data_IF_213725604638
#
_entry.id   IF_213725604638
#
_cell.length_a   1.000
_cell.length_b   1.000
_cell.length_c   1.000
_cell.angle_alpha   90.00
_cell.angle_beta   90.00
_cell.angle_gamma   90.00
#
_symmetry.space_group_name_H-M   'P 1'
#
loop_
_entity.id
_entity.type
_entity.pdbx_description
1 polymer ?
#
# COMPACT_ATOMS: atom_id res chain seq x y z
N UNK A 1 -18.27 -33.93 0.39
CA UNK A 1 -19.18 -32.44 1.32
C UNK A 1 -18.09 -32.18 1.83
N UNK A 2 -17.22 -30.90 1.38
CA UNK A 2 -15.80 -30.30 1.56
C UNK A 2 -16.66 -29.44 2.46
N UNK A 3 -16.27 -28.82 3.77
CA UNK A 3 -16.20 -28.07 5.00
C UNK A 3 -14.88 -27.12 4.81
N UNK A 4 -15.15 -26.07 4.04
CA UNK A 4 -14.52 -24.82 4.41
C UNK A 4 -14.76 -23.90 5.08
N UNK A 5 -14.46 -23.65 6.46
CA UNK A 5 -15.14 -22.41 6.94
C UNK A 5 -15.21 -20.89 6.30
N UNK A 6 -16.35 -19.71 5.79
CA UNK A 6 -15.51 -18.28 5.16
C UNK A 6 -14.69 -17.64 6.19
N UNK A 7 -13.84 -17.46 5.50
CA UNK A 7 -13.02 -16.30 5.56
C UNK A 7 -14.05 -15.00 5.60
N UNK A 8 -13.78 -14.73 7.07
CA UNK A 8 -14.71 -12.90 7.20
C UNK A 8 -13.28 -12.15 7.20
N UNK A 9 -12.32 -12.34 6.07
CA UNK A 9 -11.70 -10.99 6.15
C UNK A 9 -11.88 -10.82 4.45
N UNK A 10 -12.78 -9.10 4.65
CA UNK A 10 -13.50 -8.54 3.47
C UNK A 10 -12.51 -8.58 2.37
N UNK A 11 -12.83 -9.72 1.26
CA UNK A 11 -12.04 -9.28 0.26
C UNK A 11 -12.74 -8.10 -0.49
N UNK A 12 -14.02 -7.29 -0.37
CA UNK A 12 -14.29 -6.60 -1.15
C UNK A 12 -13.81 -5.10 -1.47
N UNK A 13 -13.08 -5.06 -0.10
CA UNK A 13 -12.35 -3.21 -0.97
C UNK A 13 -11.43 -2.92 -1.47
N UNK A 14 -10.85 -4.06 -2.06
CA UNK A 14 -9.94 -3.79 -2.93
C UNK A 14 -10.45 -3.51 -4.84
N UNK A 15 -11.63 -3.82 -4.58
CA UNK A 15 -12.46 -3.43 -6.07
C UNK A 15 -12.64 -2.36 -6.50
N UNK A 16 -11.54 -1.31 -6.76
CA UNK A 16 -11.78 0.10 -6.99
C UNK A 16 -11.08 1.30 -7.64
N UNK A 17 -9.74 0.29 -8.11
CA UNK A 17 -8.71 0.61 -9.15
C UNK A 17 -7.95 0.86 -10.43
N UNK A 18 -7.85 -1.14 -10.07
CA UNK A 18 -7.40 -1.70 -11.44
C UNK A 18 -7.67 -2.92 -11.55
N UNK A 19 -8.61 -2.58 -12.73
CA UNK A 19 -9.61 -4.59 -12.39
C UNK A 19 -8.91 -5.65 -12.86
N UNK A 20 -9.03 -6.48 -12.30
CA UNK A 20 -8.82 -7.01 -13.04
C UNK A 20 -9.87 -8.27 -13.81
N UNK A 21 -9.61 -8.63 -14.86
CA UNK A 21 -11.29 -8.44 -15.74
C UNK A 21 -11.50 -9.97 -15.65
N UNK A 22 -10.22 -11.07 -14.73
CA UNK A 22 -10.86 -12.29 -14.60
C UNK A 22 -10.61 -12.88 -13.26
N UNK A 23 -10.73 -12.07 -12.26
CA UNK A 23 -11.15 -12.52 -11.12
C UNK A 23 -9.97 -12.80 -9.69
N UNK A 24 -8.75 -12.40 -10.40
CA UNK A 24 -7.57 -12.95 -9.75
C UNK A 24 -6.85 -11.66 -9.05
N UNK A 25 -7.54 -11.75 -7.67
CA UNK A 25 -6.23 -10.52 -6.87
C UNK A 25 -4.90 -10.61 -7.15
N UNK A 26 -4.31 -9.96 -8.00
CA UNK A 26 -3.06 -9.98 -8.23
C UNK A 26 -2.53 -9.96 -6.79
N UNK A 27 -1.56 -10.79 -6.04
CA UNK A 27 -0.76 -10.07 -4.54
C UNK A 27 -0.03 -9.18 -4.67
N UNK A 28 -0.32 -8.99 -3.84
CA UNK A 28 0.11 -7.04 -3.76
C UNK A 28 1.92 -7.89 -3.27
N UNK A 29 2.72 -7.09 -4.31
CA UNK A 29 4.23 -7.12 -4.12
C UNK A 29 4.60 -6.20 -3.29
N UNK A 30 4.90 -6.64 -2.32
CA UNK A 30 4.95 -5.75 -0.90
C UNK A 30 6.74 -5.78 -1.20
N UNK A 31 7.94 -6.10 -1.62
CA UNK A 31 9.06 -6.17 -1.93
C UNK A 31 9.04 -4.88 -2.70
N UNK A 32 8.37 -4.76 -3.99
CA UNK A 32 8.41 -3.81 -4.89
C UNK A 32 7.90 -2.21 -4.16
N UNK A 33 6.76 -2.48 -3.36
CA UNK A 33 6.18 -1.52 -2.92
C UNK A 33 6.82 -0.69 -1.69
N UNK A 34 7.55 -1.77 -0.92
CA UNK A 34 8.72 -1.40 0.08
C UNK A 34 9.85 -0.55 -0.35
N UNK A 35 10.57 -1.14 -1.55
CA UNK A 35 11.34 0.08 -2.34
C UNK A 35 10.92 1.07 -3.04
N UNK A 36 9.88 1.33 -3.40
CA UNK A 36 8.98 2.25 -4.03
C UNK A 36 9.46 3.37 -2.82
N UNK A 37 8.55 2.97 -1.76
CA UNK A 37 8.71 3.91 -0.44
C UNK A 37 9.58 4.31 0.15
N UNK A 38 10.87 3.65 0.25
CA UNK A 38 12.18 3.76 0.40
C UNK A 38 12.46 5.12 -0.63
N UNK A 39 11.98 4.77 -1.87
CA UNK A 39 13.21 5.96 -2.87
C UNK A 39 12.11 7.18 -2.43
N UNK A 40 10.49 6.80 -2.07
CA UNK A 40 9.81 8.22 -1.70
C UNK A 40 10.39 8.72 -0.92
N UNK A 41 10.78 8.27 0.49
CA UNK A 41 11.31 8.76 1.78
C UNK A 41 12.71 9.49 1.41
N UNK A 42 13.02 9.14 0.49
CA UNK A 42 14.71 9.88 0.58
C UNK A 42 14.47 11.05 -0.92
N UNK A 43 13.17 10.95 -1.17
CA UNK A 43 12.92 12.23 -2.01
C UNK A 43 12.43 13.14 -0.96
N UNK A 44 11.64 12.79 -0.42
CA UNK A 44 11.25 13.91 0.47
C UNK A 44 12.03 13.93 1.56
N UNK A 45 13.01 13.85 1.62
CA UNK A 45 14.15 14.16 3.01
C UNK A 45 15.13 15.33 2.06
N UNK A 46 15.76 14.84 0.66
CA UNK A 46 16.24 15.47 -0.27
C UNK A 46 15.80 16.67 -0.97
N UNK A 47 14.03 16.97 -0.81
CA UNK A 47 13.32 17.70 -1.36
C UNK A 47 13.39 19.27 -1.07
N UNK A 48 13.22 20.45 -1.57
CA UNK A 48 12.95 21.57 -1.15
C UNK A 48 11.64 22.46 -0.39
N UNK A 49 10.85 21.31 0.35
CA UNK A 49 9.59 21.78 1.08
C UNK A 49 10.11 21.95 1.89
N UNK A 50 9.21 22.81 2.17
CA UNK A 50 8.91 23.52 4.20
C UNK A 50 8.96 22.46 5.16
N UNK A 51 9.62 22.70 5.98
CA UNK A 51 9.37 21.45 7.25
C UNK A 51 8.19 20.72 7.56
N UNK A 52 7.27 21.53 7.59
CA UNK A 52 6.01 20.91 8.08
C UNK A 52 5.06 19.85 6.92
N UNK A 53 5.52 20.34 5.63
CA UNK A 53 4.67 19.33 4.63
C UNK A 53 5.59 18.36 4.46
N UNK A 54 7.14 18.04 4.46
CA UNK A 54 8.05 16.75 5.12
C UNK A 54 8.03 16.24 6.00
N UNK A 55 7.37 16.71 7.14
CA UNK A 55 6.70 16.06 8.06
C UNK A 55 5.10 15.75 7.87
N UNK A 56 4.69 15.89 7.53
CA UNK A 56 3.19 15.31 6.69
C UNK A 56 3.55 14.50 5.94
N UNK A 57 4.31 14.12 4.56
CA UNK A 57 4.64 13.35 4.11
C UNK A 57 5.25 12.41 4.33
N UNK A 58 6.19 12.25 5.20
CA UNK A 58 7.27 11.05 5.77
C UNK A 58 5.76 10.27 7.09
N UNK A 59 4.79 11.41 7.54
CA UNK A 59 3.98 10.63 8.54
C UNK A 59 2.86 9.59 7.42
N UNK A 60 2.75 10.27 6.60
CA UNK A 60 1.72 9.29 5.82
C UNK A 60 2.87 8.06 4.83
N UNK A 61 3.93 8.02 4.32
CA UNK A 61 5.05 7.37 4.68
C UNK A 61 4.56 5.88 5.16
N UNK A 62 5.46 6.70 6.72
CA UNK A 62 5.13 5.63 7.42
C UNK A 62 3.99 5.11 8.32
N UNK A 63 2.90 5.41 7.81
CA UNK A 63 1.36 4.83 7.39
C UNK A 63 1.16 3.90 6.62
N UNK A 64 1.50 4.34 5.59
CA UNK A 64 1.42 3.14 4.45
C UNK A 64 2.27 1.86 4.61
N UNK A 65 3.23 1.80 5.12
CA UNK A 65 4.34 0.96 5.32
C UNK A 65 3.75 0.10 6.74
N UNK A 66 2.85 0.39 7.44
CA UNK A 66 2.38 -0.11 8.89
C UNK A 66 1.24 -0.92 8.19
N UNK A 67 0.59 -0.77 7.00
CA UNK A 67 -0.86 -1.21 6.85
C UNK A 67 -1.05 -2.30 5.74
N UNK A 68 0.51 -2.19 5.19
CA UNK A 68 1.17 -3.68 4.47
C UNK A 68 1.13 -4.55 5.22
#
# INVERSE_FOLDING_TARGET
>A
MYGAKPSYEDPARYSFSFGGKDGTPYPVDRDTYDKTLSVLEKAVRKSNLFLKEKEIALRKINFLQQKL
#
